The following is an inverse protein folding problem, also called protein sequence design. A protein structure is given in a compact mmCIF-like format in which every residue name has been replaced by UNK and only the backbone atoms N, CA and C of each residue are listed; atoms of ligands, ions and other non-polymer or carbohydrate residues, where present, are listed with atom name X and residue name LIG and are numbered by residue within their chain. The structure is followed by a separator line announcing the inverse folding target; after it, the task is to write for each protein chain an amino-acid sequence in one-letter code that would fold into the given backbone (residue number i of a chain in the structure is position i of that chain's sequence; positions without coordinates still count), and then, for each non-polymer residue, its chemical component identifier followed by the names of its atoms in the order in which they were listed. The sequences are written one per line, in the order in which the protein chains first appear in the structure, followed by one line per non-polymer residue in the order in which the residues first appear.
data_IF_581435287845
#
_entry.id   IF_581435287845
#
_cell.length_a   1.000
_cell.length_b   1.000
_cell.length_c   1.000
_cell.angle_alpha   90.00
_cell.angle_beta   90.00
_cell.angle_gamma   90.00
#
_symmetry.space_group_name_H-M   'P 1'
#
loop_
_entity.id
_entity.type
_entity.pdbx_description
1 polymer ?
#
# COMPACT_ATOMS: atom_id res chain seq x y z
N UNK A 1 -2.38 -3.70 -11.30
CA UNK A 1 -1.27 -3.18 -10.33
C UNK A 1 -2.30 -2.88 -8.58
N UNK A 2 -2.54 -2.18 -8.87
CA UNK A 2 -3.71 -2.03 -7.03
C UNK A 2 -3.94 -3.24 -6.27
N UNK A 3 -4.80 -3.95 -7.66
CA UNK A 3 -5.36 -5.24 -7.04
C UNK A 3 -4.22 -6.46 -6.09
N UNK A 4 -2.66 -6.30 -6.57
CA UNK A 4 -1.62 -6.97 -6.06
C UNK A 4 -1.54 -6.55 -4.54
N UNK A 5 -1.42 -5.25 -4.12
CA UNK A 5 -1.41 -5.10 -2.71
C UNK A 5 -2.14 -4.82 -2.03
N UNK A 6 -3.59 -4.81 -2.63
CA UNK A 6 -4.85 -5.64 -1.24
C UNK A 6 -4.74 -7.09 -1.15
N UNK A 7 -4.19 -7.96 -2.52
CA UNK A 7 -4.21 -9.38 -2.08
C UNK A 7 -3.02 -9.34 -1.41
N UNK A 8 -1.78 -9.04 -1.19
CA UNK A 8 -0.82 -9.50 -0.44
C UNK A 8 -0.67 -8.81 0.78
N UNK A 9 -1.82 -7.86 0.78
CA UNK A 9 -2.15 -7.48 2.03
C UNK A 9 -2.73 -7.94 3.19
N UNK A 10 -3.92 -8.85 2.65
CA UNK A 10 -4.82 -9.54 2.77
C UNK A 10 -4.28 -10.98 3.38
N UNK A 11 -3.07 -11.54 2.22
CA UNK A 11 -2.37 -12.85 2.93
C UNK A 11 -2.08 -12.47 3.93
N UNK A 12 -1.54 -11.27 4.19
CA UNK A 12 -0.46 -11.38 5.79
C UNK A 12 -1.42 -11.09 6.77
N UNK A 13 -3.00 -10.98 6.36
CA UNK A 13 -3.41 -10.08 7.65
C UNK A 13 -3.14 -8.92 8.41
N UNK A 14 -2.37 -8.10 7.49
CA UNK A 14 -2.37 -6.36 7.65
C UNK A 14 -3.50 -5.73 7.31
N UNK A 15 -4.17 -5.07 8.05
CA UNK A 15 -4.53 -3.69 7.92
C UNK A 15 -3.99 -2.38 7.00
N UNK A 16 -4.82 -1.62 6.58
CA UNK A 16 -4.30 -0.76 5.59
C UNK A 16 -3.80 0.24 6.93
N UNK A 17 -4.63 0.63 7.77
CA UNK A 17 -3.53 1.26 9.32
C UNK A 17 -2.28 0.75 9.37
N UNK A 18 -2.20 -0.48 9.60
CA UNK A 18 -1.01 -0.70 9.90
C UNK A 18 0.22 -0.86 8.64
N UNK A 19 -0.84 -1.12 7.51
CA UNK A 19 0.48 -0.80 6.45
C UNK A 19 1.21 0.10 6.69
N UNK A 20 0.25 1.05 6.75
CA UNK A 20 0.48 2.74 6.52
C UNK A 20 1.73 3.26 7.40
N UNK A 21 1.55 2.63 9.14
CA UNK A 21 2.62 2.84 10.04
C UNK A 21 4.13 2.39 9.49
N UNK A 22 3.96 0.70 8.77
CA UNK A 22 4.88 0.21 8.85
C UNK A 22 5.63 0.84 7.82
N UNK A 23 5.18 1.21 6.47
CA UNK A 23 5.56 1.34 5.37
C UNK A 23 5.69 3.21 5.11
N UNK A 24 5.59 3.42 6.75
CA UNK A 24 6.14 5.60 6.37
C UNK A 24 5.40 5.93 5.33
N UNK A 25 3.99 5.48 5.25
CA UNK A 25 3.33 6.09 4.25
C UNK A 25 2.11 6.58 4.90
N UNK A 26 1.43 7.43 4.22
CA UNK A 26 -0.19 8.18 4.98
C UNK A 26 -1.32 7.09 4.63
N UNK A 27 -2.05 7.34 5.16
CA UNK A 27 -2.88 6.02 5.16
C UNK A 27 -4.31 6.44 3.86
N UNK A 28 -4.28 7.99 3.46
CA UNK A 28 -5.04 7.88 2.02
C UNK A 28 -4.58 7.52 0.81
N UNK A 29 -3.28 7.37 0.90
CA UNK A 29 -2.33 7.09 -0.20
C UNK A 29 -2.36 5.51 0.04
N UNK A 30 -2.22 4.69 0.70
CA UNK A 30 -2.88 3.29 0.87
C UNK A 30 -3.81 3.19 0.48
N UNK A 31 -5.12 3.91 0.47
CA UNK A 31 -6.63 3.36 0.31
C UNK A 31 -6.68 3.77 -1.65
N UNK A 32 -5.49 5.41 -2.08
CA UNK A 32 -6.16 5.81 -3.27
C UNK A 32 -5.27 4.75 -4.19
N UNK A 33 -4.14 4.08 -3.99
CA UNK A 33 -3.24 3.03 -4.29
C UNK A 33 -3.98 2.07 -4.16
N UNK A 34 -4.80 1.19 -3.38
CA UNK A 34 -5.65 0.29 -3.38
C UNK A 34 -6.49 0.27 -4.31
N UNK A 35 -7.33 1.35 -3.98
CA UNK A 35 -8.55 1.53 -5.25
C UNK A 35 -8.51 2.29 -6.72
N UNK A 36 -6.79 2.06 -6.94
CA UNK A 36 -6.00 2.55 -8.52
C UNK A 36 -6.48 4.05 -8.52
N UNK A 37 -7.02 4.90 -7.61
CA UNK A 37 -7.13 6.09 -7.73
C UNK A 37 -5.61 7.23 -7.81
N UNK A 38 -4.82 6.23 -7.62
CA UNK A 38 -3.42 7.11 -7.58
C UNK A 38 -3.00 6.21 -8.93
N UNK A 39 -2.78 6.92 -10.22
CA UNK A 39 -2.37 6.09 -11.52
C UNK A 39 -0.45 6.38 -11.29
N UNK A 40 -0.05 7.32 -10.60
CA UNK A 40 1.19 7.43 -10.96
C UNK A 40 1.95 7.30 -9.24
N UNK A 41 2.11 6.49 -8.25
CA UNK A 41 3.00 6.00 -6.65
C UNK A 41 4.01 6.60 -7.55
N UNK A 42 4.67 7.30 -6.64
CA UNK A 42 6.35 7.26 -6.52
C UNK A 42 6.91 5.67 -6.43
N UNK A 43 7.86 5.34 -7.01
CA UNK A 43 8.57 4.24 -7.06
C UNK A 43 9.19 4.21 -5.56
N UNK A 44 9.28 5.15 -4.77
CA UNK A 44 9.56 5.53 -3.61
C UNK A 44 8.48 4.66 -2.46
N UNK A 45 7.41 5.00 -3.16
CA UNK A 45 5.96 4.92 -2.54
C UNK A 45 5.91 3.46 -2.37
N UNK A 46 6.23 2.81 -3.60
CA UNK A 46 6.04 1.37 -3.71
C UNK A 46 7.04 0.41 -3.26
N UNK A 47 8.23 1.23 -2.96
CA UNK A 47 9.29 0.48 -2.68
C UNK A 47 8.87 0.01 -0.87
N UNK A 48 8.56 1.50 -0.29
CA UNK A 48 8.33 1.41 1.03
C UNK A 48 7.15 0.18 1.07
N UNK A 49 5.96 0.44 0.46
CA UNK A 49 4.63 -0.75 0.55
C UNK A 49 5.80 -1.98 0.70
N UNK A 50 6.12 -2.17 -0.31
CA UNK A 50 6.88 -3.79 -0.51
C UNK A 50 7.57 -4.10 0.21
N UNK A 51 8.37 -3.24 0.81
CA UNK A 51 9.61 -3.43 2.15
C UNK A 51 8.74 -3.88 3.34
N UNK A 52 7.24 -3.06 3.63
CA UNK A 52 6.79 -3.71 4.38
C UNK A 52 5.83 -4.72 4.44
N UNK A 53 5.21 -4.65 3.35
CA UNK A 53 4.57 -6.11 2.78
C UNK A 53 5.58 -7.36 2.45
#
# INVERSE_FOLDING_TARGET
MAENIKKARNKKGVFQDRLSKMADVAYNTIIKIESGTIQNPTIETLSKIAKAL
#
